data_IF_730643202883
#
_entry.id   IF_730643202883
#
_cell.length_a   1.000
_cell.length_b   1.000
_cell.length_c   1.000
_cell.angle_alpha   90.00
_cell.angle_beta   90.00
_cell.angle_gamma   90.00
#
_symmetry.space_group_name_H-M   'P 1'
#
loop_
_entity.id
_entity.type
_entity.pdbx_description
1 polymer ?
#
# COMPACT_ATOMS: atom_id res chain seq x y z
N UNK A 1 0.07 4.70 0.32
CA UNK A 1 1.55 3.96 0.01
C UNK A 1 1.49 2.43 0.28
N UNK A 2 2.18 2.15 0.22
CA UNK A 2 2.50 0.35 0.03
C UNK A 2 3.51 -0.18 1.19
N UNK A 3 2.88 -1.11 2.21
CA UNK A 3 3.52 -0.93 3.45
C UNK A 3 4.03 -2.24 4.04
N UNK A 4 5.49 -2.67 3.55
CA UNK A 4 5.72 -4.20 4.21
C UNK A 4 5.39 -4.63 5.97
N UNK A 5 5.00 -5.07 6.25
CA UNK A 5 4.76 -6.01 7.35
C UNK A 5 5.27 -7.37 7.48
N UNK A 6 6.77 -7.53 8.59
CA UNK A 6 6.59 -8.68 8.50
C UNK A 6 6.43 -9.09 10.52
N UNK A 7 5.38 -9.89 10.20
CA UNK A 7 4.61 -10.26 11.58
C UNK A 7 4.54 -11.96 11.30
N UNK A 8 4.97 -12.66 12.35
CA UNK A 8 4.88 -13.80 12.57
C UNK A 8 3.81 -14.03 13.01
N UNK A 9 2.98 -13.64 14.21
CA UNK A 9 1.44 -13.86 14.33
C UNK A 9 0.71 -13.35 13.37
N UNK A 10 -0.23 -14.36 12.68
CA UNK A 10 -1.23 -13.83 12.10
C UNK A 10 -2.38 -12.60 12.51
N UNK A 11 -2.55 -13.36 14.26
CA UNK A 11 -3.92 -12.62 14.39
C UNK A 11 -3.25 -11.05 14.71
N UNK A 12 -2.18 -10.97 15.44
CA UNK A 12 -1.50 -9.20 15.33
C UNK A 12 -1.15 -8.78 13.70
N UNK A 13 -0.95 -9.29 13.01
CA UNK A 13 -0.63 -9.34 11.48
C UNK A 13 -2.20 -8.18 11.08
N UNK A 14 -3.34 -9.12 11.18
CA UNK A 14 -4.55 -8.80 10.78
C UNK A 14 -4.98 -7.68 11.65
N UNK A 15 -4.61 -7.13 12.67
CA UNK A 15 -4.63 -6.00 13.67
C UNK A 15 -3.90 -4.44 12.45
N UNK A 16 -2.25 -5.15 12.86
CA UNK A 16 -1.91 -4.02 12.54
C UNK A 16 -2.36 -3.66 10.90
N UNK A 17 -2.25 -5.01 9.99
CA UNK A 17 -3.17 -4.15 8.56
C UNK A 17 -4.71 -3.63 8.92
N UNK A 18 -5.71 -3.87 9.53
CA UNK A 18 -6.39 -2.88 9.55
C UNK A 18 -6.36 -1.38 10.04
N UNK A 19 -5.11 -1.52 10.96
CA UNK A 19 -4.91 0.17 11.41
C UNK A 19 -4.33 1.03 9.92
N UNK A 20 -3.28 0.53 9.65
CA UNK A 20 -2.59 0.53 8.40
C UNK A 20 -3.94 0.73 7.41
N UNK A 21 -4.58 0.02 7.18
CA UNK A 21 -5.65 0.52 6.48
C UNK A 21 -6.57 1.89 6.45
N UNK A 22 -6.53 1.84 7.60
CA UNK A 22 -7.81 3.08 8.33
C UNK A 22 -6.57 4.36 8.10
N UNK A 23 -5.26 4.28 8.17
CA UNK A 23 -4.50 5.26 7.55
C UNK A 23 -4.11 5.53 6.10
N UNK A 24 -5.24 4.95 4.85
CA UNK A 24 -5.12 5.05 3.75
C UNK A 24 -3.90 4.56 3.02
N UNK A 25 -3.74 3.31 3.68
CA UNK A 25 -2.33 2.76 2.97
C UNK A 25 -2.68 1.29 2.99
N UNK A 26 -1.90 0.48 2.00
CA UNK A 26 -2.27 -0.63 1.36
C UNK A 26 -1.02 -1.33 2.05
N UNK A 27 -1.28 -2.67 2.76
CA UNK A 27 -0.25 -3.16 3.72
C UNK A 27 0.00 -4.92 3.32
N UNK A 28 0.98 -5.32 3.06
CA UNK A 28 0.88 -6.39 1.99
C UNK A 28 2.06 -7.09 3.91
N UNK A 29 1.41 -8.34 4.21
CA UNK A 29 1.96 -9.08 5.27
C UNK A 29 3.09 -10.45 4.54
N UNK A 30 4.27 -10.49 5.29
CA UNK A 30 5.17 -11.21 5.47
C UNK A 30 5.18 -12.24 6.97
N UNK A 31 4.97 -13.35 6.73
CA UNK A 31 5.44 -14.28 7.80
C UNK A 31 7.19 -14.29 8.48
N UNK A 32 7.97 -13.87 7.68
CA UNK A 32 9.12 -14.50 7.32
C UNK A 32 9.65 -13.20 6.71
N UNK A 33 11.12 -12.97 7.16
CA UNK A 33 12.03 -11.85 6.68
C UNK A 33 12.97 -12.22 5.72
N UNK A 34 12.93 -13.53 4.84
CA UNK A 34 13.05 -14.21 3.93
C UNK A 34 12.19 -14.45 2.64
N UNK A 35 10.84 -14.33 3.19
CA UNK A 35 10.27 -13.85 2.03
C UNK A 35 9.63 -12.59 1.69
N UNK A 36 10.01 -11.69 2.41
CA UNK A 36 9.97 -10.34 2.54
C UNK A 36 11.17 -9.95 1.43
N UNK A 37 12.47 -9.91 2.04
CA UNK A 37 13.30 -9.96 1.15
C UNK A 37 13.30 -10.03 -0.35
N UNK A 38 12.79 -11.51 -0.17
CA UNK A 38 13.06 -12.37 -2.03
C UNK A 38 12.00 -11.17 -3.09
N UNK A 39 11.05 -10.78 -1.95
CA UNK A 39 9.64 -10.20 -2.70
C UNK A 39 10.53 -8.47 -2.88
N UNK A 40 11.12 -7.91 -2.42
CA UNK A 40 11.80 -6.77 -2.24
C UNK A 40 12.82 -6.38 -3.40
N UNK A 41 13.17 -7.62 -3.91
CA UNK A 41 14.32 -7.58 -5.33
C UNK A 41 12.97 -6.96 -6.61
N UNK A 42 11.81 -7.31 -6.27
CA UNK A 42 10.94 -7.35 -7.79
C UNK A 42 10.04 -6.05 -7.51
N UNK A 43 9.52 -5.90 -6.09
CA UNK A 43 8.64 -4.82 -5.79
C UNK A 43 9.15 -3.85 -4.23
N UNK A 44 8.68 -2.48 -4.94
CA UNK A 44 9.15 -1.64 -4.08
C UNK A 44 8.05 -1.11 -3.00
N UNK A 45 8.63 -1.04 -2.09
CA UNK A 45 7.91 -0.43 -0.86
C UNK A 45 8.04 1.06 -0.39
N UNK A 46 7.21 1.87 0.37
CA UNK A 46 6.99 2.96 0.55
C UNK A 46 7.44 2.89 2.22
N UNK A 47 7.62 1.86 3.37
CA UNK A 47 7.56 1.79 4.64
C UNK A 47 7.70 0.06 5.02
N UNK A 48 8.74 -0.57 5.77
CA UNK A 48 8.51 -1.84 6.41
C UNK A 48 8.09 -1.77 8.07
N UNK A 49 7.34 -1.78 8.75
CA UNK A 49 6.96 -2.76 9.64
C UNK A 49 7.72 -3.54 10.04
N UNK A 50 8.18 -4.10 10.96
CA UNK A 50 9.25 -5.56 11.36
C UNK A 50 8.81 -5.96 13.12
N UNK A 51 8.38 -7.15 13.21
CA UNK A 51 8.46 -7.54 14.88
C UNK A 51 10.12 -7.78 14.87
N UNK A 52 10.51 -6.99 16.06
CA UNK A 52 11.68 -7.23 16.19
C UNK A 52 12.44 -9.28 16.25
N UNK A 53 11.35 -10.15 16.26
CA UNK A 53 12.18 -11.29 15.44
C UNK A 53 11.09 -11.63 14.49
N UNK A 54 11.82 -11.48 13.35
CA UNK A 54 10.86 -11.55 12.00
C UNK A 54 11.13 -12.81 11.66
N UNK A 55 10.48 -13.63 12.16
CA UNK A 55 9.86 -15.09 11.98
C UNK A 55 11.17 -16.00 11.82
N UNK A 56 12.35 -15.87 11.16
CA UNK A 56 13.64 -16.80 11.26
C UNK A 56 14.83 -15.72 11.24
N UNK A 57 14.71 -14.62 11.37
CA UNK A 57 15.95 -13.56 12.07
C UNK A 57 15.52 -12.32 12.54
N UNK A 58 16.60 -11.79 13.71
CA UNK A 58 16.38 -10.88 14.61
C UNK A 58 16.18 -9.30 13.62
N UNK A 59 15.53 -8.15 13.94
CA UNK A 59 14.95 -7.21 12.91
C UNK A 59 16.52 -6.52 12.54
N UNK A 60 17.50 -6.49 13.56
CA UNK A 60 18.91 -6.18 13.48
C UNK A 60 19.68 -6.91 12.61
N UNK A 61 19.47 -8.06 11.84
CA UNK A 61 19.83 -8.99 10.51
C UNK A 61 18.99 -8.21 9.30
N UNK A 62 18.07 -8.03 9.46
CA UNK A 62 17.09 -7.71 8.36
C UNK A 62 17.31 -6.72 7.78
N UNK A 63 17.23 -5.76 8.93
CA UNK A 63 17.49 -4.03 8.52
C UNK A 63 18.11 -3.91 7.56
N UNK A 64 19.93 -3.65 7.87
CA UNK A 64 20.89 -3.77 7.02
C UNK A 64 20.36 -4.75 5.38
N UNK A 65 19.73 -5.95 5.51
CA UNK A 65 19.16 -6.58 4.03
C UNK A 65 18.58 -5.94 3.59
N UNK A 66 17.68 -5.29 3.65
CA UNK A 66 16.38 -4.63 3.12
C UNK A 66 16.83 -3.50 2.60
N UNK A 67 17.86 -2.59 3.42
CA UNK A 67 18.30 -1.40 3.10
C UNK A 67 19.61 -1.58 1.92
N UNK A 68 20.14 -2.60 1.61
CA UNK A 68 20.79 -3.24 0.50
C UNK A 68 20.21 -3.09 -0.67
N UNK A 69 18.77 -3.52 -0.40
CA UNK A 69 17.83 -3.71 -1.75
C UNK A 69 16.85 -2.26 -1.71
N UNK A 70 16.63 -1.88 -0.85
CA UNK A 70 15.82 -0.52 -0.61
C UNK A 70 16.57 0.46 0.40
N UNK A 71 17.54 1.29 -0.49
CA UNK A 71 18.53 2.18 0.60
C UNK A 71 17.57 3.26 1.06
N UNK A 72 16.88 3.41 0.75
CA UNK A 72 15.45 4.50 1.23
C UNK A 72 14.60 4.36 2.32
N UNK A 73 14.17 2.90 2.40
CA UNK A 73 13.26 2.56 2.90
C UNK A 73 13.33 2.67 4.51
N UNK A 74 12.00 3.25 5.10
CA UNK A 74 11.84 3.82 6.28
C UNK A 74 11.34 2.39 7.07
N UNK A 75 12.14 1.74 8.24
CA UNK A 75 11.40 1.01 9.01
C UNK A 75 11.11 1.49 10.22
N UNK A 76 10.18 0.81 11.02
CA UNK A 76 9.62 0.72 12.13
C UNK A 76 10.03 -0.51 12.83
N UNK A 77 10.60 -0.97 14.06
CA UNK A 77 10.22 -1.97 14.74
C UNK A 77 9.32 -2.06 15.46
N UNK A 78 8.37 -3.29 15.92
CA UNK A 78 7.50 -3.50 17.02
C UNK A 78 8.19 -4.31 17.72
N UNK A 79 7.61 -4.13 19.15
CA UNK A 79 8.65 -5.21 20.21
C UNK A 79 7.96 -5.23 21.30
N UNK A 80 7.69 -6.47 21.76
CA UNK A 80 6.82 -6.43 23.45
C UNK A 80 8.17 -6.53 24.25
N UNK A 81 7.28 -5.58 25.15
CA UNK A 81 8.18 -5.05 26.66
C UNK A 81 9.49 -4.91 26.36
N UNK A 82 9.97 -4.35 25.57
CA UNK A 82 11.61 -3.51 25.16
C UNK A 82 12.62 -3.48 25.92
N UNK A 83 13.78 -4.33 26.21
CA UNK A 83 14.45 -3.45 26.93
C UNK A 83 15.29 -2.26 26.50
N UNK A 84 16.01 -1.60 27.01
CA UNK A 84 16.46 -0.66 26.14
C UNK A 84 17.85 -0.87 25.42
N UNK A 85 18.23 -1.89 25.85
CA UNK A 85 19.72 -2.68 25.15
C UNK A 85 19.13 -3.12 23.55
N UNK A 86 17.60 -3.34 23.20
CA UNK A 86 17.24 -3.98 22.18
C UNK A 86 16.80 -2.43 20.98
N UNK A 87 16.18 -2.03 21.74
CA UNK A 87 16.12 -0.44 20.72
C UNK A 87 17.18 0.27 20.79
N UNK A 88 17.77 0.46 21.45
CA UNK A 88 19.28 0.54 20.59
C UNK A 88 20.22 -0.03 19.82
N UNK A 89 20.04 -1.22 19.91
CA UNK A 89 20.49 -2.14 18.73
C UNK A 89 19.63 -2.13 17.50
N UNK A 90 18.20 -2.23 17.60
CA UNK A 90 17.44 -2.20 16.58
C UNK A 90 17.67 -0.56 15.78
N UNK A 91 17.62 0.55 16.51
CA UNK A 91 18.34 1.68 16.07
C UNK A 91 19.72 1.91 15.64
N UNK A 92 20.51 1.42 16.01
CA UNK A 92 22.05 0.92 15.30
C UNK A 92 21.76 0.38 14.01
N UNK A 93 21.21 -0.70 14.17
CA UNK A 93 21.14 -1.75 13.08
C UNK A 93 20.04 -0.42 11.88
N UNK A 94 19.73 0.78 11.90
CA UNK A 94 19.11 1.27 11.17
C UNK A 94 17.62 1.22 10.72
N UNK A 95 16.90 1.34 12.27
CA UNK A 95 15.79 1.39 12.50
C UNK A 95 14.99 2.91 12.62
N UNK A 96 14.25 3.28 12.00
CA UNK A 96 13.77 4.88 11.75
C UNK A 96 13.08 5.18 13.25
N UNK A 97 12.50 4.24 13.66
CA UNK A 97 11.51 4.04 14.95
C UNK A 97 11.59 2.90 15.97
N UNK A 98 10.86 2.74 16.89
CA UNK A 98 10.37 1.41 17.44
C UNK A 98 9.60 1.85 18.04
N UNK A 99 8.47 0.91 18.31
CA UNK A 99 7.09 0.90 19.02
C UNK A 99 6.99 -0.43 19.65
N UNK A 100 6.46 -0.01 20.81
CA UNK A 100 6.07 -0.89 22.44
C UNK A 100 4.70 -1.71 21.68
N UNK A 101 4.66 -2.70 22.07
CA UNK A 101 3.13 -3.72 21.88
C UNK A 101 2.63 -3.30 22.97
N UNK A 102 1.45 -3.20 23.15
CA UNK A 102 0.35 -3.56 22.62
C UNK A 102 0.47 -2.32 21.34
N UNK A 103 0.40 -2.50 20.34
CA UNK A 103 0.71 -1.15 19.02
C UNK A 103 -0.96 -0.23 19.23
N UNK A 104 -0.81 0.88 20.04
CA UNK A 104 -1.87 2.20 19.83
C UNK A 104 -2.05 2.58 18.20
N UNK A 105 -3.30 2.30 17.70
CA UNK A 105 -3.39 2.58 16.33
C UNK A 105 -3.16 4.02 16.19
N UNK A 106 -3.82 5.09 16.47
CA UNK A 106 -3.24 6.79 16.61
C UNK A 106 -1.87 7.30 16.61
N UNK A 107 -1.28 6.35 17.88
CA UNK A 107 0.27 6.26 17.42
C UNK A 107 1.32 5.87 16.52
N UNK A 108 0.80 5.17 15.96
CA UNK A 108 1.08 4.15 14.91
C UNK A 108 1.26 4.62 13.50
N UNK A 109 0.12 5.07 13.29
CA UNK A 109 -0.61 5.81 12.30
C UNK A 109 0.26 7.21 12.19
N UNK A 110 0.57 8.17 13.47
CA UNK A 110 1.31 9.40 13.33
C UNK A 110 2.84 9.26 13.13
N UNK A 111 3.53 7.91 13.34
CA UNK A 111 4.61 7.25 13.38
C UNK A 111 4.80 7.26 11.87
N UNK A 112 4.23 6.40 11.30
CA UNK A 112 4.12 6.44 9.62
C UNK A 112 3.81 6.95 8.74
N UNK A 113 2.95 7.96 9.27
CA UNK A 113 2.76 9.23 8.76
C UNK A 113 4.23 10.27 8.71
N UNK A 114 5.05 10.40 9.71
CA UNK A 114 6.12 11.00 9.97
C UNK A 114 7.20 10.46 8.96
N UNK A 115 7.57 9.55 9.37
CA UNK A 115 8.70 8.69 8.58
C UNK A 115 7.92 8.71 6.87
N UNK A 116 6.76 8.84 6.54
CA UNK A 116 6.99 8.44 5.01
C UNK A 116 6.79 10.27 4.39
N UNK A 117 6.45 10.75 5.42
CA UNK A 117 7.10 13.04 5.27
C UNK A 117 8.39 13.05 4.79
N UNK A 118 8.96 12.00 5.89
CA UNK A 118 10.77 12.74 6.22
C UNK A 118 11.41 11.70 4.35
N UNK A 119 11.33 10.74 4.31
CA UNK A 119 11.21 9.79 3.01
C UNK A 119 10.61 10.58 1.55
N UNK A 120 10.34 11.79 1.85
CA UNK A 120 9.49 13.18 0.93
C UNK A 120 8.31 11.70 0.15
N UNK A 121 7.69 11.09 0.37
CA UNK A 121 7.24 9.71 -0.28
C UNK A 121 5.21 10.73 0.10
N UNK A 122 5.17 11.84 1.22
CA UNK A 122 4.04 12.38 1.92
C UNK A 122 4.55 13.73 1.73
N UNK A 123 3.16 14.56 0.71
CA UNK A 123 2.81 15.61 1.17
C UNK A 123 2.14 16.13 2.14
N UNK A 124 2.30 17.34 3.20
CA UNK A 124 1.83 17.67 4.48
C UNK A 124 0.02 17.32 4.98
N UNK A 125 0.23 16.33 5.62
CA UNK A 125 -1.56 16.06 6.10
C UNK A 125 -2.56 17.17 6.20
N UNK A 126 -2.83 17.73 5.62
CA UNK A 126 -4.43 18.81 6.29
C UNK A 126 -5.30 18.59 5.18
N UNK A 127 -6.05 17.17 5.29
CA UNK A 127 -7.27 16.55 5.08
C UNK A 127 -7.54 15.04 5.74
N UNK A 128 -8.21 14.97 6.04
CA UNK A 128 -8.77 13.51 6.60
C UNK A 128 -9.14 12.61 4.97
N UNK A 129 -8.43 13.02 3.83
CA UNK A 129 -8.80 11.91 2.64
C UNK A 129 -8.18 12.31 1.74
N UNK A 130 -7.06 11.19 1.60
CA UNK A 130 -6.26 11.08 0.75
C UNK A 130 -6.59 11.31 -0.48
N UNK A 131 -6.45 12.47 -1.03
CA UNK A 131 -6.74 13.25 -2.49
C UNK A 131 -5.61 12.83 -3.83
N UNK A 132 -6.04 11.23 -4.58
CA UNK A 132 -4.82 10.88 -5.27
C UNK A 132 -5.74 11.30 -7.12
N UNK A 133 -4.97 12.22 -7.78
CA UNK A 133 -5.16 12.52 -8.97
C UNK A 133 -6.79 12.98 -8.76
N UNK A 134 -6.86 13.65 -7.72
CA UNK A 134 -8.65 14.55 -8.09
C UNK A 134 -9.75 13.54 -7.25
N UNK A 135 -8.90 12.11 -6.97
CA UNK A 135 -10.41 11.30 -6.14
C UNK A 135 -9.86 11.15 -4.73
N UNK A 136 -10.33 11.25 -3.85
CA UNK A 136 -10.50 11.98 -2.38
C UNK A 136 -11.18 10.01 -1.52
N UNK A 137 -9.90 9.47 -1.42
CA UNK A 137 -10.10 8.20 -0.58
C UNK A 137 -10.68 8.42 1.13
N UNK A 138 -12.23 8.30 1.44
CA UNK A 138 -12.29 7.65 2.83
C UNK A 138 -12.69 6.12 3.12
N UNK A 139 -11.42 6.01 3.56
CA UNK A 139 -11.11 4.61 4.12
C UNK A 139 -12.40 4.24 5.31
N UNK A 140 -12.70 4.92 6.60
CA UNK A 140 -13.68 5.01 7.40
C UNK A 140 -15.25 4.11 6.90
N UNK A 141 -15.41 4.75 5.51
CA UNK A 141 -16.41 4.47 5.03
C UNK A 141 -16.60 3.53 3.65
N UNK A 142 -15.70 3.28 3.07
CA UNK A 142 -15.23 2.73 1.62
C UNK A 142 -15.65 3.46 0.41
N UNK A 143 -15.57 4.96 0.99
CA UNK A 143 -16.17 5.55 -0.04
C UNK A 143 -14.81 6.59 -0.87
N UNK A 144 -15.03 6.94 -2.05
CA UNK A 144 -14.39 7.87 -2.97
C UNK A 144 -15.29 9.16 -3.73
N UNK A 145 -14.99 10.34 -3.43
CA UNK A 145 -15.26 11.24 -3.77
C UNK A 145 -14.54 11.61 -5.32
N UNK A 146 -15.13 11.76 -6.14
CA UNK A 146 -14.47 12.85 -7.26
C UNK A 146 -15.46 13.67 -8.25
N UNK A 147 -14.96 15.15 -8.24
CA UNK A 147 -15.86 15.82 -8.97
C UNK A 147 -17.29 16.38 -8.23
N UNK A 148 -17.25 16.07 -6.70
CA UNK A 148 -18.44 16.48 -6.15
C UNK A 148 -19.37 14.98 -5.59
N UNK A 149 -19.07 14.04 -6.47
CA UNK A 149 -19.99 12.72 -6.82
C UNK A 149 -18.89 11.64 -5.49
N UNK A 150 -19.70 11.28 -4.46
CA UNK A 150 -19.25 10.20 -3.70
C UNK A 150 -19.69 8.75 -4.00
N UNK A 151 -18.98 8.01 -4.02
CA UNK A 151 -19.27 6.66 -4.22
C UNK A 151 -18.92 5.71 -2.95
N UNK A 152 -19.63 5.00 -2.66
CA UNK A 152 -19.57 2.95 -1.76
C UNK A 152 -19.25 2.41 -2.39
N UNK A 153 -17.53 1.64 -2.08
CA UNK A 153 -17.62 0.85 -2.63
C UNK A 153 -17.57 -0.37 -1.88
N UNK A 154 -17.45 -1.83 -2.51
CA UNK A 154 -17.13 -2.86 -1.14
C UNK A 154 -15.55 -2.74 -0.79
N UNK A 155 -15.40 -3.46 0.31
CA UNK A 155 -13.97 -3.02 1.40
C UNK A 155 -12.73 -3.79 0.31
N UNK A 156 -13.21 -4.59 -0.47
CA UNK A 156 -12.26 -4.95 -1.82
C UNK A 156 -12.17 -4.31 -3.02
N UNK A 157 -13.42 -3.76 -3.42
CA UNK A 157 -13.17 -2.74 -4.40
C UNK A 157 -12.49 -1.42 -4.06
N UNK A 158 -12.46 -0.92 -3.04
CA UNK A 158 -11.85 0.13 -1.92
C UNK A 158 -10.28 -0.02 -1.88
N UNK A 159 -9.64 -1.40 -1.34
CA UNK A 159 -8.55 -1.65 -1.75
C UNK A 159 -8.01 -1.69 -2.63
N UNK A 160 -8.76 -2.34 -3.90
CA UNK A 160 -8.27 -2.34 -5.16
C UNK A 160 -8.19 -1.15 -5.98
N UNK A 161 -8.78 -0.26 -5.95
CA UNK A 161 -8.99 0.83 -6.33
C UNK A 161 -7.77 1.97 -5.36
N UNK A 162 -7.64 1.95 -4.40
CA UNK A 162 -6.38 2.37 -3.57
C UNK A 162 -5.11 2.01 -4.31
N UNK A 163 -5.17 0.93 -4.30
CA UNK A 163 -3.99 0.34 -4.73
C UNK A 163 -3.28 0.56 -6.30
N UNK A 164 -4.39 0.74 -7.12
CA UNK A 164 -4.48 1.67 -8.71
C UNK A 164 -4.06 2.86 -8.38
N UNK A 165 -4.46 3.58 -7.89
CA UNK A 165 -4.29 4.61 -7.91
C UNK A 165 -2.60 5.26 -7.27
N UNK A 166 -2.14 4.44 -5.64
CA UNK A 166 -1.36 4.15 -5.18
C UNK A 166 -0.15 4.23 -6.57
N UNK A 167 -0.37 3.33 -7.47
CA UNK A 167 0.43 2.91 -8.23
C UNK A 167 -0.01 3.62 -9.83
N UNK A 168 0.01 4.70 -10.23
CA UNK A 168 -0.13 5.60 -10.93
C UNK A 168 0.87 5.28 -12.20
N UNK A 169 0.56 5.05 -13.63
CA UNK A 169 1.48 4.83 -14.57
C UNK A 169 2.11 3.45 -14.18
N UNK A 170 1.84 2.68 -13.10
CA UNK A 170 2.73 1.34 -13.24
C UNK A 170 1.69 0.24 -12.71
N UNK A 171 2.54 -0.68 -13.78
CA UNK A 171 1.44 -1.78 -13.76
C UNK A 171 1.57 -2.48 -12.31
N UNK A 172 0.46 -3.15 -12.07
CA UNK A 172 0.05 -3.77 -10.94
C UNK A 172 -0.02 -5.38 -11.02
N UNK A 173 0.95 -6.47 -10.76
CA UNK A 173 0.78 -7.65 -11.13
C UNK A 173 -0.96 -8.44 -10.44
N UNK A 174 -1.13 -9.46 -10.98
CA UNK A 174 -2.34 -10.14 -10.29
C UNK A 174 -1.91 -10.80 -9.35
N UNK A 175 -0.74 -11.56 -9.02
CA UNK A 175 -0.22 -11.78 -7.71
C UNK A 175 -0.24 -10.95 -6.65
N UNK A 176 0.20 -9.62 -6.81
CA UNK A 176 0.32 -9.05 -5.75
C UNK A 176 -1.10 -8.43 -5.39
N UNK A 177 -1.99 -8.16 -6.50
CA UNK A 177 -3.66 -7.99 -6.42
C UNK A 177 -4.15 -9.15 -5.63
N UNK A 178 -3.92 -10.03 -5.71
CA UNK A 178 -4.50 -11.11 -5.16
C UNK A 178 -4.04 -11.96 -3.42
N UNK A 179 -2.97 -10.98 -3.34
CA UNK A 179 -2.34 -11.11 -2.38
C UNK A 179 -2.32 -9.95 -1.45
N UNK A 180 -2.69 -9.24 -1.68
CA UNK A 180 -2.77 -7.77 -0.77
C UNK A 180 -4.45 -7.18 -0.30
N UNK A 181 -5.74 -7.68 -1.65
CA UNK A 181 -6.64 -7.42 -1.42
C UNK A 181 -7.37 -8.32 -1.30
N UNK A 182 -7.18 -9.58 -1.17
CA UNK A 182 -7.44 -11.12 -0.82
C UNK A 182 -7.10 -11.69 0.10
N UNK A 183 -5.78 -11.41 0.66
CA UNK A 183 -4.96 -12.05 1.63
C UNK A 183 -4.55 -13.53 1.45
N UNK A 184 -4.21 -14.03 0.17
CA UNK A 184 -3.54 -15.22 0.14
C UNK A 184 -4.49 -16.27 -0.49
N UNK A 185 -5.82 -16.10 -0.12
CA UNK A 185 -7.29 -17.16 -0.10
C UNK A 185 -7.08 -18.06 -0.97
N UNK A 186 -6.31 -19.15 -1.16
CA UNK A 186 -5.96 -20.34 -2.42
C UNK A 186 -6.88 -20.52 -2.70
N UNK A 187 -8.22 -20.32 -3.23
CA UNK A 187 -9.68 -20.43 -3.70
C UNK A 187 -9.85 -19.12 -4.75
N UNK A 188 -9.18 -18.46 -4.73
CA UNK A 188 -9.52 -16.98 -5.26
C UNK A 188 -8.92 -17.34 -6.72
N UNK A 189 -10.38 -17.43 -7.78
CA UNK A 189 -9.99 -17.61 -9.34
C UNK A 189 -9.46 -15.97 -9.72
N UNK A 190 -8.31 -16.34 -10.18
CA UNK A 190 -8.35 -14.93 -11.15
C UNK A 190 -9.08 -14.04 -11.93
N UNK A 191 -10.51 -15.12 -12.66
CA UNK A 191 -11.25 -13.89 -12.72
C UNK A 191 -12.21 -13.22 -11.63
N UNK A 192 -12.08 -13.57 -10.43
CA UNK A 192 -12.67 -12.66 -9.67
C UNK A 192 -11.76 -11.30 -9.22
N UNK A 193 -10.18 -10.94 -9.84
CA UNK A 193 -9.76 -9.92 -9.76
C UNK A 193 -10.59 -8.46 -11.11
N UNK A 194 -10.56 -9.73 -12.66
CA UNK A 194 -11.37 -8.86 -13.57
C UNK A 194 -12.81 -8.58 -13.30
N UNK A 195 -13.33 -9.14 -12.15
CA UNK A 195 -14.59 -8.37 -11.90
C UNK A 195 -14.80 -7.20 -11.02
N UNK A 196 -13.47 -7.61 -10.27
CA UNK A 196 -13.50 -6.32 -9.40
C UNK A 196 -13.26 -4.98 -9.72
N UNK A 197 -12.10 -5.33 -11.07
CA UNK A 197 -11.54 -4.07 -11.71
C UNK A 197 -12.72 -3.44 -12.60
N UNK A 198 -13.74 -4.26 -13.06
CA UNK A 198 -14.43 -4.30 -14.20
C UNK A 198 -15.58 -2.96 -13.49
N UNK A 199 -15.70 -3.54 -12.03
CA UNK A 199 -16.99 -2.93 -11.34
C UNK A 199 -15.98 -1.30 -10.57
N UNK A 200 -14.60 -1.48 -10.29
CA UNK A 200 -13.76 0.11 -9.89
C UNK A 200 -14.09 0.67 -10.93
N UNK A 201 -13.50 0.18 -12.57
CA UNK A 201 -13.84 1.08 -13.42
C UNK A 201 -15.31 1.84 -13.94
N UNK A 202 -15.96 1.26 -13.90
CA UNK A 202 -17.29 1.58 -13.57
C UNK A 202 -17.69 2.30 -12.83
N UNK A 203 -17.86 2.24 -11.36
CA UNK A 203 -18.23 3.08 -10.58
C UNK A 203 -17.19 4.40 -10.27
N UNK A 204 -16.33 4.10 -10.37
CA UNK A 204 -15.33 5.59 -10.37
C UNK A 204 -15.54 6.14 -11.83
N UNK A 205 -15.92 5.58 -12.75
CA UNK A 205 -15.79 5.91 -13.81
C UNK A 205 -14.19 6.35 -14.81
N UNK A 206 -13.66 5.38 -14.67
CA UNK A 206 -12.43 5.16 -14.87
C UNK A 206 -12.11 5.20 -16.52
N UNK A 207 -12.43 5.90 -17.41
CA UNK A 207 -12.79 6.03 -18.78
C UNK A 207 -11.41 7.28 -19.34
N UNK A 208 -11.07 6.96 -20.38
CA UNK A 208 -10.02 8.58 -21.02
C UNK A 208 -10.79 9.42 -21.03
N UNK A 209 -12.30 9.76 -21.30
CA UNK A 209 -12.72 11.36 -21.49
C UNK A 209 -12.81 11.63 -20.01
N UNK A 210 -12.54 10.87 -19.32
CA UNK A 210 -12.42 11.55 -17.95
C UNK A 210 -11.22 11.88 -17.14
N UNK A 211 -10.28 11.41 -18.15
CA UNK A 211 -8.60 11.86 -17.33
C UNK A 211 -8.36 10.60 -17.15
N UNK A 212 -8.87 8.99 -17.30
CA UNK A 212 -8.03 8.36 -16.59
C UNK A 212 -8.59 7.06 -17.27
N UNK A 213 -7.53 5.97 -17.36
CA UNK A 213 -7.68 4.86 -18.24
C UNK A 213 -7.28 3.56 -17.37
N UNK A 214 -8.12 2.53 -16.68
CA UNK A 214 -7.73 1.63 -16.29
C UNK A 214 -7.90 -0.14 -17.37
N UNK A 215 -6.57 -0.14 -17.70
CA UNK A 215 -6.35 -1.24 -18.78
C UNK A 215 -5.72 -2.21 -18.32
N UNK A 216 -6.13 -3.64 -18.72
CA UNK A 216 -5.66 -4.98 -18.76
C UNK A 216 -3.77 -4.93 -19.29
N UNK A 217 -3.24 -5.23 -18.22
CA UNK A 217 -2.09 -5.72 -18.78
C UNK A 217 -1.45 -7.32 -19.55
N UNK A 218 -1.86 -7.43 -20.43
CA UNK A 218 -1.96 -9.02 -20.51
C UNK A 218 -0.71 -9.52 -19.71
N UNK A 219 -1.31 -10.93 -19.43
CA UNK A 219 -0.38 -11.88 -18.87
C UNK A 219 0.22 -11.27 -17.60
N UNK A 220 -0.07 -10.31 -17.43
CA UNK A 220 0.52 -9.68 -15.94
C UNK A 220 -0.31 -8.95 -15.04
N UNK A 221 -1.26 -8.25 -15.34
CA UNK A 221 -2.46 -7.64 -14.42
C UNK A 221 -3.26 -6.52 -14.98
N UNK A 222 -3.06 -5.15 -13.97
CA UNK A 222 -3.74 -3.91 -14.60
C UNK A 222 -2.76 -2.75 -13.91
N UNK A 223 -2.94 -1.82 -15.23
CA UNK A 223 -2.47 -0.56 -15.30
C UNK A 223 -3.52 0.47 -14.81
N UNK A 224 -3.43 1.89 -13.91
CA UNK A 224 -4.39 2.80 -14.20
C UNK A 224 -4.00 4.10 -14.45
N UNK A 225 -3.71 4.46 -15.71
CA UNK A 225 -2.51 6.14 -16.07
C UNK A 225 -3.92 6.98 -16.08
N UNK A 226 -3.01 8.04 -15.57
CA UNK A 226 -3.63 9.57 -15.53
C UNK A 226 -3.72 10.10 -16.99
N UNK A 227 -5.03 10.55 -17.81
CA UNK A 227 -4.73 11.14 -19.61
C UNK A 227 -4.88 12.66 -19.20
N UNK A 228 -4.05 13.21 -19.63
CA UNK A 228 -4.24 15.15 -19.91
C UNK A 228 -5.38 15.22 -20.63
N UNK A 229 -5.98 16.05 -20.37
CA UNK A 229 -7.07 16.35 -21.25
C UNK A 229 -6.86 17.38 -22.33
N UNK A 230 -5.93 17.50 -22.47
CA UNK A 230 -5.51 18.46 -23.82
C UNK A 230 -5.10 17.20 -25.01
N UNK A 231 -5.37 15.68 -24.88
CA UNK A 231 -5.20 15.06 -26.01
C UNK A 231 -6.38 14.58 -26.24
N UNK A 232 -7.47 14.15 -25.90
CA UNK A 232 -8.94 14.15 -26.28
C UNK A 232 -9.56 15.14 -27.44
N UNK A 233 -8.65 15.96 -27.51
CA UNK A 233 -9.30 17.20 -28.26
C UNK A 233 -8.47 17.47 -30.10
N UNK A 234 -7.53 16.25 -29.68
CA UNK A 234 -6.76 16.05 -31.17
C UNK A 234 -7.34 15.04 -32.27
N UNK A 235 -7.77 14.32 -31.13
CA UNK A 235 -8.07 13.11 -32.02
C UNK A 235 -9.42 12.63 -32.57
N UNK A 236 -10.62 13.99 -32.43
CA UNK A 236 -11.92 13.97 -32.92
C UNK A 236 -11.51 15.62 -34.18
N UNK A 237 -10.05 15.89 -33.94
CA UNK A 237 -9.93 16.95 -34.84
C UNK A 237 -9.18 15.99 -36.52
N UNK A 238 -8.56 15.14 -36.46
CA UNK A 238 -7.82 14.29 -37.50
C UNK A 238 -9.21 13.38 -37.93
N UNK A 239 -10.19 13.35 -38.00
CA UNK A 239 -11.40 12.23 -38.22
C UNK A 239 -12.82 13.31 -39.30
N UNK A 240 -12.19 14.78 -39.42
CA UNK A 240 -13.10 15.16 -40.45
C UNK A 240 -12.76 15.26 -41.30
#
# INVERSE_FOLDING_TARGET
>A
MRIALIEPDVQHAKLVDRLIFAGGHVCQHFTTSASFLHRANDEFFDLLITENWAGDHPAEDVIPRARSILPSLPVIVLMSAPRESQIVAALHAGADDCLSKPVRGPEMLARVDALLRRAGLRRPANRRRDTIGGYAFDAAHFAVTYRNRTVTLTPKEFRLALMLFNNLARPVSRAHILETVWARRRDVKSRTIDTHASRVRSKLQLRPELGYSLTPVYGYGYQLDAIPQDAAAQEDASKM
#
